data_IF_386911571763
#
_entry.id   IF_386911571763
#
_cell.length_a   1.000
_cell.length_b   1.000
_cell.length_c   1.000
_cell.angle_alpha   90.00
_cell.angle_beta   90.00
_cell.angle_gamma   90.00
#
_symmetry.space_group_name_H-M   'P 1'
#
loop_
_entity.id
_entity.type
_entity.pdbx_description
1 polymer ?
#
# COMPACT_ATOMS: atom_id res chain seq x y z
N UNK A 1 -5.77 10.99 13.52
CA UNK A 1 -5.70 11.53 12.11
C UNK A 1 -4.06 11.14 11.41
N UNK A 2 -2.83 11.17 12.50
CA UNK A 2 -1.49 11.24 11.70
C UNK A 2 -1.34 9.80 11.84
N UNK A 3 -1.99 9.09 12.17
CA UNK A 3 -1.60 7.19 12.00
C UNK A 3 -2.10 6.71 10.45
N UNK A 4 -2.58 7.60 9.62
CA UNK A 4 -3.69 7.01 8.54
C UNK A 4 -2.77 7.38 7.39
N UNK A 5 -1.27 7.16 7.31
CA UNK A 5 0.23 7.76 6.36
C UNK A 5 0.24 6.56 5.63
N UNK A 6 -0.36 6.63 3.75
CA UNK A 6 0.48 6.13 2.90
C UNK A 6 1.99 5.80 3.08
N UNK A 7 2.31 4.71 2.12
CA UNK A 7 3.52 4.42 1.58
C UNK A 7 3.89 4.37 0.88
N UNK A 8 4.79 5.18 -0.50
CA UNK A 8 5.24 4.81 -1.51
C UNK A 8 7.00 5.31 -1.29
N UNK A 9 7.67 4.18 -2.41
CA UNK A 9 8.94 3.48 -2.38
C UNK A 9 9.38 4.31 -3.51
N UNK A 10 10.30 5.37 -2.99
CA UNK A 10 11.49 6.22 -4.00
C UNK A 10 13.05 5.96 -4.13
N UNK A 11 13.46 6.11 -5.07
CA UNK A 11 14.83 5.82 -4.84
C UNK A 11 15.62 5.41 -3.74
N UNK A 12 15.16 6.74 -2.72
CA UNK A 12 16.11 6.43 -1.64
C UNK A 12 15.84 5.53 -0.58
N UNK A 13 14.40 4.45 -0.60
CA UNK A 13 13.44 3.97 0.09
C UNK A 13 13.09 2.84 -0.69
N UNK A 14 13.39 2.38 -1.61
CA UNK A 14 13.49 1.00 -2.23
C UNK A 14 13.69 0.01 -1.72
N UNK A 15 13.38 -0.93 -0.68
CA UNK A 15 13.84 -2.43 0.19
C UNK A 15 13.76 -1.81 1.54
N UNK A 16 12.86 -0.76 1.82
CA UNK A 16 13.13 -0.46 3.29
C UNK A 16 12.20 -1.46 3.84
N UNK A 17 11.14 -1.22 3.06
CA UNK A 17 9.71 -2.04 3.86
C UNK A 17 9.03 -3.71 3.35
N UNK A 18 9.62 -4.67 4.16
CA UNK A 18 9.33 -6.40 4.10
C UNK A 18 7.44 -6.43 4.56
N UNK A 19 6.57 -6.30 3.72
CA UNK A 19 5.63 -6.58 4.02
C UNK A 19 4.95 -7.84 4.70
N UNK A 20 5.52 -9.26 4.37
CA UNK A 20 4.71 -9.96 4.47
C UNK A 20 5.98 -11.08 5.12
N UNK A 21 6.11 -11.68 6.02
CA UNK A 21 7.01 -12.56 6.27
C UNK A 21 6.84 -13.60 5.31
N UNK A 22 8.48 -14.06 5.18
CA UNK A 22 8.79 -15.23 4.40
C UNK A 22 8.73 -14.98 2.92
N UNK A 23 7.76 -13.89 2.33
CA UNK A 23 7.59 -13.40 0.71
C UNK A 23 8.91 -12.45 0.48
N UNK A 24 9.74 -13.29 -0.60
CA UNK A 24 10.78 -12.24 -0.90
C UNK A 24 10.54 -10.79 -1.74
N UNK A 25 9.55 -10.31 -1.33
CA UNK A 25 9.17 -8.80 -2.42
C UNK A 25 9.04 -8.05 -1.11
N UNK A 26 9.38 -7.00 -1.63
CA UNK A 26 9.31 -5.68 -1.04
C UNK A 26 8.15 -4.25 -1.42
N UNK A 27 7.82 -4.09 -0.38
CA UNK A 27 6.87 -3.08 -0.50
C UNK A 27 6.52 -2.11 -1.29
N UNK A 28 6.73 -1.31 -2.61
CA UNK A 28 6.25 -0.55 -3.40
C UNK A 28 5.01 0.68 -3.32
N UNK A 29 4.24 0.24 -2.86
CA UNK A 29 2.97 1.17 -2.40
C UNK A 29 1.85 0.40 -1.33
N UNK A 30 1.62 1.20 -0.22
CA UNK A 30 1.05 0.68 0.73
C UNK A 30 -0.14 1.88 1.26
N UNK A 31 -1.37 1.62 1.00
CA UNK A 31 -2.53 2.15 1.54
C UNK A 31 -3.23 1.66 2.25
N UNK A 32 -3.41 2.42 3.44
CA UNK A 32 -4.39 1.67 4.77
C UNK A 32 -6.28 1.56 4.13
N UNK A 33 -6.75 0.42 4.36
CA UNK A 33 -8.04 0.25 4.23
C UNK A 33 -8.65 1.15 5.52
N UNK A 34 -9.71 2.03 4.98
CA UNK A 34 -10.29 2.48 6.16
C UNK A 34 -11.82 2.24 6.19
N UNK A 35 -11.95 1.36 7.09
CA UNK A 35 -13.54 1.15 7.32
C UNK A 35 -14.18 1.36 8.87
N UNK A 36 -15.49 2.58 8.24
CA UNK A 36 -16.53 3.23 9.61
C UNK A 36 -15.25 4.45 10.18
N UNK A 37 -14.36 4.44 9.50
CA UNK A 37 -13.41 6.22 10.16
C UNK A 37 -12.27 4.95 11.20
N UNK A 38 -12.05 3.66 10.70
CA UNK A 38 -10.51 2.72 11.95
C UNK A 38 -10.23 2.19 10.19
N UNK A 39 -9.07 1.82 10.91
CA UNK A 39 -7.74 1.36 9.79
C UNK A 39 -8.19 -0.57 10.41
N UNK A 40 -8.58 -0.87 9.19
CA UNK A 40 -8.88 -2.01 9.64
C UNK A 40 -7.52 -2.95 8.62
N UNK A 41 -7.12 -2.54 7.69
CA UNK A 41 -5.68 -3.61 7.38
C UNK A 41 -5.34 -2.60 5.81
N UNK A 42 -4.92 -3.41 5.23
CA UNK A 42 -3.88 -2.42 3.84
C UNK A 42 -3.89 -2.67 2.35
N UNK A 43 -3.79 -2.32 1.91
CA UNK A 43 -3.91 -2.79 0.46
C UNK A 43 -2.25 -2.67 -0.04
N UNK A 44 -1.62 -3.81 -0.56
CA UNK A 44 0.14 -3.68 -0.49
C UNK A 44 0.39 -4.11 -1.93
N UNK A 45 1.12 -3.01 -2.71
CA UNK A 45 1.49 -3.39 -3.87
C UNK A 45 3.09 -3.67 -3.66
N UNK A 46 3.57 -4.93 -4.04
CA UNK A 46 4.60 -5.30 -3.99
C UNK A 46 5.60 -4.69 -5.18
N UNK A 47 7.28 -4.67 -4.94
CA UNK A 47 8.07 -4.30 -6.16
C UNK A 47 7.83 -5.39 -7.18
N UNK A 48 8.20 -5.27 -8.47
CA UNK A 48 8.75 -5.92 -9.82
C UNK A 48 10.42 -6.46 -8.95
N UNK A 49 10.12 -7.43 -9.99
CA UNK A 49 11.67 -7.77 -10.17
C UNK A 49 12.68 -6.63 -10.06
N UNK A 50 12.50 -5.66 -11.26
CA UNK A 50 13.60 -4.10 -11.60
C UNK A 50 13.47 -3.53 -10.80
N UNK A 51 12.56 -3.59 -9.09
CA UNK A 51 12.90 -2.63 -8.33
C UNK A 51 12.57 -1.00 -8.80
N UNK A 52 11.61 -0.91 -9.96
CA UNK A 52 11.19 0.34 -10.07
C UNK A 52 10.60 0.93 -9.05
N UNK A 53 10.68 2.28 -8.92
CA UNK A 53 10.04 3.35 -8.44
C UNK A 53 8.21 3.02 -8.82
N UNK A 54 6.76 2.88 -7.72
CA UNK A 54 5.94 3.54 -8.74
C UNK A 54 5.52 4.87 -9.39
N UNK A 55 5.10 4.36 -10.10
CA UNK A 55 4.47 5.39 -10.73
C UNK A 55 2.97 5.76 -10.31
N UNK A 56 2.70 7.23 -10.63
CA UNK A 56 1.29 7.72 -10.19
C UNK A 56 0.17 6.65 -10.25
N UNK A 57 0.11 5.99 -11.68
CA UNK A 57 -0.64 4.82 -11.78
C UNK A 57 -0.77 3.86 -10.72
N UNK A 58 0.22 3.40 -10.55
CA UNK A 58 0.20 2.47 -9.56
C UNK A 58 0.08 2.65 -8.14
N UNK A 59 0.00 4.19 -7.67
CA UNK A 59 -0.17 4.85 -6.42
C UNK A 59 -1.92 4.51 -6.43
N UNK A 60 -2.31 5.15 -7.33
CA UNK A 60 -3.85 5.40 -7.91
C UNK A 60 -4.66 4.52 -7.39
N UNK A 61 -3.68 3.21 -8.42
CA UNK A 61 -4.64 1.54 -8.07
C UNK A 61 -4.64 1.16 -6.96
N UNK A 62 -3.45 1.41 -6.10
CA UNK A 62 -3.62 0.94 -4.70
C UNK A 62 -4.54 1.15 -3.90
N UNK A 63 -4.66 3.01 -3.92
CA UNK A 63 -5.27 3.90 -3.04
C UNK A 63 -7.44 3.16 -3.76
N UNK A 64 -7.03 3.02 -5.03
CA UNK A 64 -8.48 2.84 -5.21
C UNK A 64 -8.92 1.36 -4.75
N UNK A 65 -7.99 0.64 -4.39
CA UNK A 65 -8.27 -1.13 -4.14
C UNK A 65 -8.84 -0.62 -3.02
N UNK A 66 -7.83 0.20 -2.11
CA UNK A 66 -7.98 -0.18 -0.37
C UNK A 66 -9.42 0.84 0.04
N UNK A 67 -9.46 1.95 -1.31
CA UNK A 67 -11.03 2.46 -0.88
C UNK A 67 -12.15 1.68 -0.94
N UNK A 68 -12.43 1.07 -2.15
CA UNK A 68 -13.36 0.00 -2.58
C UNK A 68 -13.41 -1.00 -1.72
N UNK A 69 -12.41 -1.73 -1.02
CA UNK A 69 -12.49 -2.91 0.00
C UNK A 69 -13.03 -1.71 1.17
N UNK A 70 -12.87 -0.91 1.79
CA UNK A 70 -12.90 0.13 2.58
C UNK A 70 -14.49 -0.29 2.81
N UNK A 71 -15.48 0.36 1.50
CA UNK A 71 -16.55 0.83 1.18
C UNK A 71 -17.01 -0.56 1.57
N UNK A 72 -16.68 -1.80 1.21
CA UNK A 72 -17.13 -3.13 0.98
C UNK A 72 -17.22 -3.89 2.44
N UNK A 73 -16.53 -3.03 3.60
CA UNK A 73 -16.48 -3.51 4.85
C UNK A 73 -17.53 -2.89 5.73
N UNK A 74 -18.27 -1.46 5.06
CA UNK A 74 -19.26 -0.83 5.98
C UNK A 74 -20.92 -0.90 5.55
N UNK A 75 -20.67 -2.14 4.39
CA UNK A 75 -21.85 -2.28 4.15
C UNK A 75 -22.16 -3.96 4.41
#
# INVERSE_FOLDING_TARGET
MESRKSYTATQATVGDIQPVEGVEHRAAVIYPIIAAGDITGAVVMLMGEDNKVPTETEVKLAHSAAAFLGKQMEE
#
